data_IF_945608745101
#
_entry.id   IF_945608745101
#
_cell.length_a   1.000
_cell.length_b   1.000
_cell.length_c   1.000
_cell.angle_alpha   90.00
_cell.angle_beta   90.00
_cell.angle_gamma   90.00
#
_symmetry.space_group_name_H-M   'P 1'
#
loop_
_entity.id
_entity.type
_entity.pdbx_description
1 polymer ?
#
# COMPACT_ATOMS: atom_id res chain seq x y z
N UNK A 1 18.08 -10.96 -25.79
CA UNK A 1 17.42 -12.23 -26.48
C UNK A 1 16.75 -12.96 -25.47
N UNK A 2 15.18 -12.46 -26.09
CA UNK A 2 14.26 -13.09 -25.60
C UNK A 2 14.24 -14.36 -25.36
N UNK A 3 13.78 -15.15 -24.11
CA UNK A 3 14.06 -16.82 -23.80
C UNK A 3 12.80 -17.52 -23.64
N UNK A 4 11.98 -17.76 -24.85
CA UNK A 4 10.17 -17.86 -25.37
C UNK A 4 9.52 -19.08 -23.97
N UNK A 5 10.80 -19.74 -23.42
CA UNK A 5 10.82 -20.30 -23.16
C UNK A 5 10.17 -20.48 -21.50
N UNK A 6 10.56 -19.19 -20.91
CA UNK A 6 9.60 -19.22 -19.56
C UNK A 6 7.71 -18.89 -20.52
N UNK A 7 7.44 -18.18 -21.01
CA UNK A 7 6.21 -18.40 -21.33
C UNK A 7 5.58 -19.66 -21.56
N UNK A 8 6.31 -20.22 -22.32
CA UNK A 8 6.20 -21.76 -22.80
C UNK A 8 5.48 -22.44 -21.40
N UNK A 9 6.44 -22.69 -20.00
CA UNK A 9 6.33 -23.07 -19.00
C UNK A 9 5.19 -22.86 -18.12
N UNK A 10 4.11 -21.76 -18.61
CA UNK A 10 2.94 -20.97 -18.31
C UNK A 10 1.67 -21.30 -19.08
N UNK A 11 1.86 -21.99 -19.97
CA UNK A 11 0.98 -21.42 -21.17
C UNK A 11 -0.12 -23.74 -21.27
N UNK A 12 0.61 -24.41 -20.30
CA UNK A 12 -0.46 -25.52 -19.83
C UNK A 12 -1.44 -25.19 -19.15
N UNK A 13 -2.89 -25.17 -20.24
CA UNK A 13 -4.32 -25.50 -19.54
C UNK A 13 -4.72 -26.48 -19.35
N UNK A 14 -5.03 -27.09 -18.32
CA UNK A 14 -5.49 -28.32 -17.86
C UNK A 14 -7.12 -28.08 -18.32
N UNK A 15 -7.54 -29.09 -19.21
CA UNK A 15 -8.39 -29.54 -20.18
C UNK A 15 -9.49 -29.48 -19.10
N UNK A 16 -9.91 -30.20 -17.66
CA UNK A 16 -10.51 -29.79 -16.97
C UNK A 16 -10.45 -28.82 -16.02
N UNK A 17 -11.69 -27.63 -16.32
CA UNK A 17 -11.67 -26.37 -15.61
C UNK A 17 -11.47 -26.76 -14.37
N UNK A 18 -11.51 -27.82 -12.92
CA UNK A 18 -11.41 -27.94 -11.47
C UNK A 18 -10.40 -28.03 -11.30
N UNK A 19 -9.15 -27.65 -12.04
CA UNK A 19 -7.58 -27.82 -11.69
C UNK A 19 -7.71 -26.80 -11.38
N UNK A 20 -8.19 -25.34 -12.10
CA UNK A 20 -8.00 -24.21 -11.68
C UNK A 20 -8.67 -23.40 -10.29
N UNK A 21 -9.03 -24.50 -9.99
CA UNK A 21 -9.69 -24.25 -8.57
C UNK A 21 -8.67 -23.85 -7.38
N UNK A 22 -8.14 -24.03 -6.93
CA UNK A 22 -6.63 -24.34 -5.96
C UNK A 22 -5.99 -22.84 -6.96
N UNK A 23 -5.74 -22.74 -7.81
CA UNK A 23 -4.86 -20.86 -8.16
C UNK A 23 -6.22 -20.02 -8.02
N UNK A 24 -7.63 -20.28 -8.05
CA UNK A 24 -8.65 -19.02 -7.94
C UNK A 24 -8.62 -18.73 -6.41
N UNK A 25 -8.43 -19.85 -5.88
CA UNK A 25 -8.36 -19.50 -4.18
C UNK A 25 -7.74 -19.10 -3.62
N UNK A 26 -6.32 -19.08 -4.13
CA UNK A 26 -4.53 -18.55 -3.89
C UNK A 26 -4.88 -16.87 -4.06
N UNK A 27 -5.20 -16.89 -5.14
CA UNK A 27 -5.45 -15.38 -5.91
C UNK A 27 -6.38 -14.60 -5.11
N UNK A 28 -7.52 -14.80 -4.85
CA UNK A 28 -8.53 -14.38 -4.11
C UNK A 28 -7.85 -14.08 -2.79
N UNK A 29 -7.08 -14.93 -2.10
CA UNK A 29 -6.97 -15.10 -0.44
C UNK A 29 -6.02 -13.87 -0.64
N UNK A 30 -4.66 -14.16 -1.70
CA UNK A 30 -3.94 -13.03 -1.88
C UNK A 30 -4.27 -11.00 -2.18
N UNK A 31 -5.66 -11.55 -2.96
CA UNK A 31 -5.93 -10.44 -3.31
C UNK A 31 -6.94 -9.62 -2.48
N UNK A 32 -7.58 -10.13 -1.25
CA UNK A 32 -8.05 -9.51 -0.14
C UNK A 32 -7.42 -9.30 0.90
N UNK A 33 -5.92 -10.16 1.09
CA UNK A 33 -4.78 -9.56 2.17
C UNK A 33 -4.29 -8.27 1.46
N UNK A 34 -3.97 -8.12 -0.33
CA UNK A 34 -3.34 -7.02 -0.49
C UNK A 34 -4.17 -5.86 -0.47
N UNK A 35 -5.66 -6.08 -0.82
CA UNK A 35 -6.54 -4.39 -0.31
C UNK A 35 -6.67 -4.12 1.74
N UNK A 36 -6.93 -5.21 1.97
CA UNK A 36 -6.51 -5.07 3.79
C UNK A 36 -5.40 -4.04 3.96
N UNK A 37 -3.65 -4.47 3.80
CA UNK A 37 -2.78 -4.17 3.80
C UNK A 37 -2.48 -2.95 3.08
N UNK A 38 -2.91 -2.65 1.91
CA UNK A 38 -2.97 -1.03 0.87
C UNK A 38 -4.13 -0.08 2.09
N UNK A 39 -5.58 -0.43 2.50
CA UNK A 39 -5.93 0.06 3.32
C UNK A 39 -5.71 0.61 4.95
N UNK A 40 -4.98 -0.42 5.05
CA UNK A 40 -4.29 -0.50 7.07
C UNK A 40 -2.89 0.70 6.43
N UNK A 41 -2.13 0.68 5.59
CA UNK A 41 -0.78 1.33 5.54
C UNK A 41 -1.66 3.21 4.86
N UNK A 42 -2.58 3.15 4.46
CA UNK A 42 -3.04 4.14 4.07
C UNK A 42 -3.78 5.02 5.31
N UNK A 43 -4.36 4.16 6.11
CA UNK A 43 -4.95 4.39 7.25
C UNK A 43 -3.77 5.22 8.33
N UNK A 44 -3.09 4.22 8.54
CA UNK A 44 -1.63 4.97 9.65
C UNK A 44 -1.13 6.19 8.78
N UNK A 45 -1.17 6.04 7.60
CA UNK A 45 -0.31 7.52 7.15
C UNK A 45 -0.94 8.31 7.20
N UNK A 46 -2.50 8.18 7.27
CA UNK A 46 -3.16 9.38 7.52
C UNK A 46 -3.25 9.76 9.00
N UNK A 47 -2.87 9.19 10.03
CA UNK A 47 -2.68 9.44 11.44
C UNK A 47 -1.76 9.81 11.96
N UNK A 48 -0.15 9.98 11.11
CA UNK A 48 0.66 10.14 11.29
C UNK A 48 1.19 11.62 10.39
N UNK A 49 0.46 11.57 9.46
CA UNK A 49 0.07 12.84 8.48
C UNK A 49 -0.30 14.46 9.54
N UNK A 50 -1.40 13.72 10.31
CA UNK A 50 -2.55 14.59 11.12
C UNK A 50 -1.59 15.25 12.43
N UNK A 51 -0.73 14.33 12.61
CA UNK A 51 0.00 14.87 13.86
C UNK A 51 1.43 14.92 13.91
N UNK A 52 1.96 15.28 12.37
CA UNK A 52 2.69 16.04 12.00
C UNK A 52 2.43 17.48 11.63
N UNK A 53 1.34 17.81 10.79
CA UNK A 53 0.80 18.94 10.85
C UNK A 53 0.29 19.76 12.24
N UNK A 54 -0.29 18.87 13.01
CA UNK A 54 -0.26 19.28 14.48
C UNK A 54 0.81 19.89 15.02
N UNK A 55 1.94 19.74 14.90
CA UNK A 55 3.39 19.49 15.29
C UNK A 55 3.90 20.85 14.37
N UNK A 56 3.65 21.14 12.96
CA UNK A 56 4.01 22.03 12.76
C UNK A 56 3.37 23.69 12.95
N UNK A 57 1.92 23.56 12.92
CA UNK A 57 1.08 24.38 13.67
C UNK A 57 1.90 25.14 14.81
N UNK A 58 2.14 23.87 16.06
CA UNK A 58 2.88 24.28 17.41
C UNK A 58 4.09 25.15 17.03
N UNK A 59 5.31 24.50 16.51
CA UNK A 59 5.81 25.26 15.95
C UNK A 59 5.74 26.60 15.34
N UNK A 60 4.20 26.85 14.58
CA UNK A 60 4.67 28.05 13.47
C UNK A 60 4.20 29.37 14.34
N UNK A 61 3.14 28.87 15.68
CA UNK A 61 2.73 29.38 16.35
C UNK A 61 3.69 30.12 17.48
N UNK A 62 4.57 29.07 18.14
CA UNK A 62 5.84 29.73 18.55
C UNK A 62 6.68 30.37 18.58
N UNK A 63 7.21 29.99 17.49
CA UNK A 63 8.08 31.33 15.97
C UNK A 63 7.16 32.30 16.25
N UNK A 64 6.31 32.46 15.86
CA UNK A 64 5.20 34.02 15.27
C UNK A 64 5.78 34.77 17.03
N UNK A 65 4.81 33.88 17.91
CA UNK A 65 5.28 34.81 19.22
C UNK A 65 6.47 34.66 19.83
N UNK A 66 7.16 34.07 19.24
CA UNK A 66 8.74 34.42 20.08
C UNK A 66 9.18 35.87 19.01
N UNK A 67 8.91 35.80 17.81
CA UNK A 67 9.58 37.12 17.18
C UNK A 67 8.60 38.57 17.20
N UNK A 68 7.47 38.23 17.64
CA UNK A 68 6.77 39.70 18.52
C UNK A 68 7.05 40.22 20.00
N UNK A 69 7.71 38.90 20.84
CA UNK A 69 8.36 39.36 22.20
C UNK A 69 9.60 40.13 21.88
N UNK A 70 10.29 39.92 20.86
CA UNK A 70 11.71 40.56 20.72
C UNK A 70 11.71 41.90 19.32
N UNK A 71 10.52 42.45 19.43
CA UNK A 71 9.94 43.91 19.10
C UNK A 71 9.38 44.79 20.27
#
# INVERSE_FOLDING_TARGET
MFQPFVLSLFLYFPEDKSEYGPAAVTFILFMIAALLTMKWIINISKREAKKAKELEEKIMKQSSIKGNSEQ
#
